data_IF_445707510759
#
_entry.id   IF_445707510759
#
_cell.length_a   1.000
_cell.length_b   1.000
_cell.length_c   1.000
_cell.angle_alpha   90.00
_cell.angle_beta   90.00
_cell.angle_gamma   90.00
#
_symmetry.space_group_name_H-M   'P 1'
#
loop_
_entity.id
_entity.type
_entity.pdbx_description
1 polymer ?
#
# COMPACT_ATOMS: atom_id res chain seq x y z
N UNK A 1 -5.51 -20.12 15.58
CA UNK A 1 -6.65 -19.86 14.75
C UNK A 1 -5.65 -18.79 13.91
N UNK A 2 -5.26 -19.29 12.36
CA UNK A 2 -4.12 -17.72 11.84
C UNK A 2 -5.16 -17.86 11.31
N UNK A 3 -5.11 -16.29 11.46
CA UNK A 3 -6.03 -15.27 10.63
C UNK A 3 -5.19 -15.01 8.96
N UNK A 4 -5.90 -15.08 7.67
CA UNK A 4 -6.11 -15.13 6.68
C UNK A 4 -4.53 -14.20 6.50
N UNK A 5 -3.72 -13.80 6.19
CA UNK A 5 -2.92 -13.39 5.58
C UNK A 5 -2.98 -12.44 4.07
N UNK A 6 -4.13 -11.74 4.53
CA UNK A 6 -4.67 -11.29 3.00
C UNK A 6 -3.51 -10.34 2.36
N UNK A 7 -3.26 -10.81 0.95
CA UNK A 7 -2.03 -10.52 0.08
C UNK A 7 -2.25 -9.13 -0.04
N UNK A 8 -2.60 -8.11 0.83
CA UNK A 8 -2.11 -6.71 0.22
C UNK A 8 -0.37 -6.43 0.06
N UNK A 9 -0.73 -5.64 -0.59
CA UNK A 9 0.90 -4.57 -0.64
C UNK A 9 0.68 -3.58 -0.50
N UNK A 10 1.10 -2.53 0.40
CA UNK A 10 1.52 -0.98 -0.01
C UNK A 10 2.91 -0.60 -0.23
N UNK A 11 2.71 0.14 -1.36
CA UNK A 11 4.13 0.91 -1.82
C UNK A 11 4.00 2.30 -1.72
N UNK A 12 4.95 3.42 -1.25
CA UNK A 12 5.09 4.15 -1.35
C UNK A 12 5.84 4.80 -2.22
N UNK A 13 5.47 6.04 -3.19
CA UNK A 13 5.94 6.26 -4.22
C UNK A 13 6.69 7.88 -4.89
N UNK A 14 7.78 8.00 -4.79
CA UNK A 14 8.29 9.58 -5.12
C UNK A 14 7.87 9.98 -6.48
N UNK A 15 8.23 11.49 -6.72
CA UNK A 15 7.54 11.94 -7.67
C UNK A 15 7.38 11.44 -9.68
N UNK A 16 6.25 12.09 -9.76
CA UNK A 16 5.87 11.34 -11.11
C UNK A 16 7.03 12.01 -12.68
N UNK A 17 8.37 12.16 -12.22
CA UNK A 17 9.27 12.57 -13.73
C UNK A 17 10.47 12.33 -13.60
N UNK A 18 11.13 11.49 -12.64
CA UNK A 18 12.39 10.70 -12.97
C UNK A 18 12.17 9.28 -12.02
N UNK A 19 12.28 8.73 -12.96
CA UNK A 19 12.32 6.78 -11.99
C UNK A 19 11.96 6.51 -10.92
N UNK A 20 10.47 6.35 -11.35
CA UNK A 20 9.66 6.20 -9.32
C UNK A 20 10.01 5.00 -8.67
N UNK A 21 10.92 5.83 -7.69
CA UNK A 21 11.19 4.50 -6.45
C UNK A 21 10.09 4.24 -6.10
N UNK A 22 9.88 3.07 -5.32
CA UNK A 22 8.91 2.68 -4.96
C UNK A 22 9.07 2.19 -3.48
N UNK A 23 9.10 2.20 -2.14
CA UNK A 23 9.66 1.60 -0.88
C UNK A 23 8.15 1.27 -0.65
N UNK A 24 8.48 -0.66 -0.58
CA UNK A 24 7.97 -1.36 -0.23
C UNK A 24 7.39 -1.17 1.52
N UNK A 25 6.17 -1.07 1.82
CA UNK A 25 5.60 -1.28 3.53
C UNK A 25 5.75 -2.73 3.54
N UNK A 26 6.57 -3.05 4.68
CA UNK A 26 6.90 -4.32 5.17
C UNK A 26 5.19 -4.27 5.81
N UNK A 27 4.64 -6.00 5.83
CA UNK A 27 3.47 -6.47 6.39
C UNK A 27 3.15 -6.87 7.45
N UNK A 28 4.16 -5.95 8.25
CA UNK A 28 4.41 -5.84 9.98
C UNK A 28 3.98 -4.34 9.82
N UNK A 29 3.94 -3.37 9.25
CA UNK A 29 3.72 -2.12 9.22
C UNK A 29 2.42 -2.12 9.25
N UNK A 30 1.84 -3.24 8.37
CA UNK A 30 0.36 -2.71 7.85
C UNK A 30 -0.24 -3.36 9.36
N UNK A 31 -1.10 -2.37 10.31
CA UNK A 31 -2.10 -2.88 11.58
C UNK A 31 -2.93 -2.63 11.34
N UNK A 32 -4.01 -2.15 10.18
CA UNK A 32 -5.54 -2.19 10.40
C UNK A 32 -5.00 -2.54 8.93
N UNK A 33 -6.12 -3.70 8.38
CA UNK A 33 -6.45 -4.01 6.99
C UNK A 33 -7.90 -4.41 6.58
N UNK A 34 -8.67 -3.79 6.53
CA UNK A 34 -10.06 -3.70 6.53
C UNK A 34 -10.62 -3.30 4.84
N UNK A 35 -11.18 -4.87 4.42
CA UNK A 35 -11.75 -3.66 3.32
C UNK A 35 -12.64 -2.57 3.11
N UNK A 36 -12.45 -1.54 4.04
CA UNK A 36 -13.15 -0.22 3.98
C UNK A 36 -11.98 0.97 4.74
N UNK A 37 -10.72 0.14 5.06
CA UNK A 37 -9.76 1.01 6.51
C UNK A 37 -8.83 0.36 5.97
N UNK A 38 -7.41 1.01 6.09
CA UNK A 38 -6.13 0.38 5.99
C UNK A 38 -5.45 1.70 6.57
N UNK A 39 -4.48 0.98 7.76
CA UNK A 39 -3.62 1.59 8.51
C UNK A 39 -1.97 1.25 8.40
N UNK A 40 -1.22 1.87 7.74
CA UNK A 40 0.49 1.62 7.70
C UNK A 40 1.25 3.06 8.43
N UNK A 41 2.14 1.73 9.13
CA UNK A 41 3.01 2.65 9.46
C UNK A 41 4.21 3.19 8.79
N UNK A 42 4.10 4.30 8.38
CA UNK A 42 5.09 4.83 7.29
C UNK A 42 6.81 4.51 7.59
N UNK A 43 7.47 3.66 6.87
CA UNK A 43 9.05 2.99 7.20
C UNK A 43 10.16 4.44 7.26
N UNK A 44 10.68 4.41 7.10
CA UNK A 44 12.07 5.20 6.98
C UNK A 44 12.29 5.71 5.73
N UNK A 45 11.67 6.80 5.27
CA UNK A 45 11.53 7.14 3.80
C UNK A 45 12.54 9.01 3.99
N UNK A 46 12.86 8.90 2.80
CA UNK A 46 13.85 10.20 2.93
C UNK A 46 12.81 11.96 2.37
N UNK A 47 12.97 12.72 3.05
CA UNK A 47 12.37 14.13 2.68
C UNK A 47 11.80 13.91 1.33
N UNK A 48 10.34 14.08 1.17
CA UNK A 48 10.01 13.74 -0.03
C UNK A 48 8.63 14.02 -0.31
N UNK A 49 7.96 14.28 -1.59
CA UNK A 49 6.39 14.01 -1.96
C UNK A 49 6.27 12.80 -2.28
N UNK A 50 5.45 11.78 -1.36
CA UNK A 50 5.20 10.61 -1.78
C UNK A 50 3.26 10.58 -2.27
N UNK A 51 3.19 9.75 -2.93
CA UNK A 51 1.68 8.90 -2.98
C UNK A 51 1.87 7.06 -2.79
N UNK A 52 0.92 6.90 -2.20
CA UNK A 52 0.78 5.56 -1.46
C UNK A 52 -0.12 4.57 -2.83
N UNK A 53 0.03 3.71 -3.15
CA UNK A 53 -0.40 2.53 -3.95
C UNK A 53 -0.93 1.44 -2.94
N UNK A 54 -1.82 1.33 -3.44
CA UNK A 54 -2.37 -0.31 -2.60
C UNK A 54 -2.50 -1.21 -3.68
N UNK A 55 -1.69 -2.33 -3.58
CA UNK A 55 -1.75 -3.62 -4.35
C UNK A 55 -2.61 -4.24 -3.85
N UNK A 56 -3.53 -5.34 -4.19
CA UNK A 56 -4.50 -6.15 -3.61
C UNK A 56 -5.56 -7.01 -4.61
N UNK A 57 -5.33 -8.62 -4.26
CA UNK A 57 -6.19 -9.44 -4.79
C UNK A 57 -7.39 -9.55 -4.02
N UNK A 58 -7.77 -8.95 -3.24
CA UNK A 58 -8.86 -9.39 -2.55
C UNK A 58 -9.96 -8.48 -3.24
N UNK A 59 -11.11 -9.77 -3.16
CA UNK A 59 -12.51 -8.79 -3.91
C UNK A 59 -14.04 -9.26 -2.66
N UNK A 60 -14.77 -8.29 -3.12
CA UNK A 60 -15.38 -8.41 -2.19
C UNK A 60 -17.01 -9.31 -2.09
N UNK A 61 -16.46 -10.73 -3.45
CA UNK A 61 -16.70 -11.44 -2.84
C UNK A 61 -15.90 -13.02 -2.36
N UNK A 62 -15.11 -12.64 -1.31
CA UNK A 62 -14.03 -13.96 -0.76
C UNK A 62 -13.88 -14.64 -1.40
N UNK A 63 -13.39 -14.00 -3.17
CA UNK A 63 -12.81 -14.88 -3.79
C UNK A 63 -11.42 -14.24 -4.39
N UNK A 64 -10.38 -14.89 -4.55
CA UNK A 64 -8.93 -13.54 -4.94
C UNK A 64 -9.25 -13.53 -6.47
N UNK A 65 -8.75 -12.24 -6.58
CA UNK A 65 -8.52 -12.01 -8.16
C UNK A 65 -7.37 -12.76 -9.02
N UNK A 66 -7.44 -13.20 -10.46
CA UNK A 66 -6.57 -13.62 -10.82
C UNK A 66 -5.36 -12.79 -11.38
N UNK A 67 -5.77 -11.73 -11.39
CA UNK A 67 -4.49 -10.52 -11.40
C UNK A 67 -4.65 -9.48 -10.15
N UNK A 68 -3.62 -9.05 -9.81
CA UNK A 68 -3.68 -7.63 -8.63
C UNK A 68 -4.28 -6.57 -9.25
N UNK A 69 -5.16 -5.89 -8.56
CA UNK A 69 -5.56 -4.46 -8.80
C UNK A 69 -4.38 -3.41 -7.81
N UNK A 70 -4.09 -2.11 -8.70
CA UNK A 70 -3.29 -1.10 -7.65
C UNK A 70 -3.96 0.03 -7.94
N UNK A 71 -3.97 0.57 -6.87
CA UNK A 71 -4.92 1.90 -6.36
C UNK A 71 -4.32 2.83 -6.34
N UNK A 72 -3.76 3.77 -6.75
CA UNK A 72 -2.74 4.90 -6.01
C UNK A 72 -4.20 6.02 -5.31
N UNK A 73 -3.83 6.32 -3.87
CA UNK A 73 -4.27 7.33 -3.29
C UNK A 73 -4.13 8.58 -3.39
N UNK A 74 -5.02 9.34 -3.92
CA UNK A 74 -4.68 10.75 -4.53
C UNK A 74 -4.42 11.83 -3.42
N UNK A 75 -3.97 11.13 -2.11
CA UNK A 75 -3.51 12.12 -1.06
C UNK A 75 -1.62 12.11 -1.17
N UNK A 76 -1.34 13.06 -0.91
CA UNK A 76 0.13 13.51 -1.34
C UNK A 76 0.62 13.07 0.35
N UNK A 77 1.36 12.42 1.14
CA UNK A 77 2.24 12.13 1.75
C UNK A 77 3.87 13.28 2.23
N UNK A 78 3.69 14.16 2.74
CA UNK A 78 4.82 14.95 3.11
C UNK A 78 5.51 14.38 3.88
N UNK A 79 6.68 14.06 3.71
CA UNK A 79 8.42 13.60 4.54
C UNK A 79 9.25 15.48 4.30
N UNK A 80 9.38 15.13 5.48
CA UNK A 80 10.24 17.13 5.86
C UNK A 80 11.32 16.02 7.32
#
# INVERSE_FOLDING_TARGET
MATILHRIKAFLYENLLTTAVRTHVDASDIVINNPSELMVIIPDLESGLYKLEVTTQFSAGKTLLQEPRSVIFDKILTVS
#
